data_IF_282739025474
#
_entry.id   IF_282739025474
#
_cell.length_a   1.000
_cell.length_b   1.000
_cell.length_c   1.000
_cell.angle_alpha   90.00
_cell.angle_beta   90.00
_cell.angle_gamma   90.00
#
_symmetry.space_group_name_H-M   'P 1'
#
loop_
_entity.id
_entity.type
_entity.pdbx_description
1 polymer ?
#
# COMPACT_ATOMS: atom_id res chain seq x y z
N UNK A 1 -5.11 -3.95 -17.51
CA UNK A 1 -6.13 -4.51 -17.02
C UNK A 1 -6.80 -6.13 -17.38
N UNK A 2 -6.83 -5.91 -18.46
CA UNK A 2 -7.37 -7.37 -19.32
C UNK A 2 -6.30 -8.72 -18.75
N UNK A 3 -6.19 -9.41 -17.91
CA UNK A 3 -5.27 -10.72 -17.84
C UNK A 3 -4.73 -10.15 -16.47
N UNK A 4 -5.38 -8.93 -15.40
CA UNK A 4 -4.44 -8.58 -14.89
C UNK A 4 -5.85 -9.50 -13.28
N UNK A 5 -4.94 -9.97 -12.14
CA UNK A 5 -5.97 -10.80 -11.52
C UNK A 5 -6.81 -9.97 -10.93
N UNK A 6 -6.58 -8.96 -10.98
CA UNK A 6 -7.40 -7.59 -9.73
C UNK A 6 -8.62 -7.18 -10.77
N UNK A 7 -8.50 -7.41 -12.26
CA UNK A 7 -9.10 -7.17 -13.39
C UNK A 7 -10.62 -6.80 -12.67
N UNK A 8 -10.95 -6.76 -12.17
CA UNK A 8 -13.01 -7.02 -11.70
C UNK A 8 -12.41 -5.81 -11.16
N UNK A 9 -12.04 -5.65 -9.94
CA UNK A 9 -12.24 -4.14 -9.28
C UNK A 9 -11.73 -3.17 -10.11
N UNK A 10 -10.74 -3.13 -10.78
CA UNK A 10 -9.97 -1.97 -12.20
C UNK A 10 -11.11 -1.90 -13.21
N UNK A 11 -11.73 -2.87 -13.48
CA UNK A 11 -12.78 -2.25 -14.43
C UNK A 11 -14.42 -2.19 -13.94
N UNK A 12 -14.70 -2.59 -12.64
CA UNK A 12 -15.66 -1.68 -11.86
C UNK A 12 -15.77 -0.05 -11.36
N UNK A 13 -14.19 -0.15 -10.86
CA UNK A 13 -13.91 1.54 -10.55
C UNK A 13 -14.12 2.12 -11.49
N UNK A 14 -13.47 1.77 -12.74
CA UNK A 14 -13.24 2.73 -14.40
C UNK A 14 -15.11 2.95 -15.00
N UNK A 15 -15.50 2.25 -14.66
CA UNK A 15 -17.10 1.93 -15.17
C UNK A 15 -17.59 2.96 -14.16
N UNK A 16 -17.78 2.71 -12.52
CA UNK A 16 -18.56 3.46 -11.73
C UNK A 16 -17.88 5.48 -11.83
N UNK A 17 -16.48 5.20 -12.22
CA UNK A 17 -16.28 7.13 -12.77
C UNK A 17 -16.97 7.13 -13.97
N UNK A 18 -16.68 6.23 -14.94
CA UNK A 18 -17.44 6.65 -16.56
C UNK A 18 -18.93 7.00 -16.21
N UNK A 19 -19.87 5.96 -15.34
CA UNK A 19 -21.14 6.43 -15.77
C UNK A 19 -21.14 7.39 -14.99
N UNK A 20 -20.79 7.99 -14.17
CA UNK A 20 -21.13 9.10 -12.95
C UNK A 20 -19.99 10.51 -13.43
N UNK A 21 -19.55 10.41 -14.46
CA UNK A 21 -18.25 11.43 -15.26
C UNK A 21 -18.81 12.72 -14.62
N UNK A 22 -20.34 13.50 -15.11
CA UNK A 22 -20.71 14.91 -14.32
C UNK A 22 -20.18 14.91 -12.76
N UNK A 23 -20.11 13.78 -12.07
CA UNK A 23 -19.78 14.09 -10.73
C UNK A 23 -18.03 14.21 -10.29
N UNK A 24 -17.58 13.31 -10.68
CA UNK A 24 -15.75 12.29 -10.69
C UNK A 24 -15.39 13.30 -11.75
N UNK A 25 -15.65 14.06 -12.80
CA UNK A 25 -14.37 15.01 -13.61
C UNK A 25 -14.47 15.94 -12.79
N UNK A 26 -15.66 17.11 -12.03
CA UNK A 26 -15.04 18.03 -11.00
C UNK A 26 -14.36 18.13 -10.36
N UNK A 27 -14.49 16.62 -9.47
CA UNK A 27 -13.91 16.15 -8.17
C UNK A 27 -12.68 16.11 -8.74
N UNK A 28 -12.35 15.20 -9.91
CA UNK A 28 -11.02 15.09 -9.71
C UNK A 28 -10.07 16.50 -10.66
N UNK A 29 -10.58 17.64 -11.01
CA UNK A 29 -10.25 18.67 -10.97
C UNK A 29 -10.06 19.02 -9.99
N UNK A 30 -10.80 19.13 -8.91
CA UNK A 30 -10.55 20.04 -7.51
C UNK A 30 -9.13 19.16 -6.82
N UNK A 31 -9.79 18.04 -7.03
CA UNK A 31 -8.02 17.06 -6.31
C UNK A 31 -6.71 17.41 -6.75
N UNK A 32 -7.00 17.30 -8.65
CA UNK A 32 -5.69 18.13 -8.77
C UNK A 32 -5.14 19.39 -8.80
N UNK A 33 -6.03 20.13 -8.30
CA UNK A 33 -5.41 21.26 -8.06
C UNK A 33 -5.29 21.64 -6.84
N UNK A 34 -5.66 20.34 -5.92
CA UNK A 34 -4.67 20.60 -4.51
C UNK A 34 -3.50 19.89 -4.42
N UNK A 35 -3.11 18.98 -5.14
CA UNK A 35 -1.54 18.46 -5.11
C UNK A 35 -0.44 19.40 -5.25
N UNK A 36 0.04 18.79 -4.06
CA UNK A 36 1.27 19.61 -3.54
C UNK A 36 2.73 18.86 -3.99
N UNK A 37 3.89 19.20 -4.53
CA UNK A 37 5.19 18.35 -4.23
C UNK A 37 5.63 17.86 -3.52
N UNK A 38 6.02 16.62 -2.99
CA UNK A 38 6.89 15.59 -2.57
C UNK A 38 7.82 16.66 -1.29
N UNK A 39 8.38 16.81 -0.75
CA UNK A 39 9.39 17.31 0.38
C UNK A 39 10.32 17.02 0.02
N UNK A 40 11.18 18.51 -0.41
CA UNK A 40 13.05 17.68 -1.08
C UNK A 40 13.54 16.25 -0.94
N UNK A 41 13.67 15.94 -1.28
CA UNK A 41 14.42 14.36 -1.27
C UNK A 41 13.54 13.04 -1.51
N UNK A 42 12.41 13.47 -1.50
CA UNK A 42 11.39 12.21 -1.59
C UNK A 42 10.90 12.01 -3.09
N UNK A 43 11.38 12.03 -3.95
CA UNK A 43 11.05 12.75 -5.04
C UNK A 43 12.26 12.59 -6.06
N UNK A 44 12.31 11.93 -6.77
CA UNK A 44 13.64 11.59 -8.22
C UNK A 44 13.44 12.77 -9.56
N UNK A 45 12.19 13.04 -9.68
CA UNK A 45 11.44 14.03 -10.64
C UNK A 45 10.95 15.19 -10.05
N UNK A 46 11.89 15.94 -10.16
CA UNK A 46 11.86 17.45 -10.11
C UNK A 46 10.63 17.82 -9.22
N UNK A 47 10.33 18.00 -7.90
CA UNK A 47 9.41 18.11 -6.91
C UNK A 47 7.93 18.36 -7.84
N UNK A 48 7.55 17.22 -8.04
CA UNK A 48 6.06 17.19 -8.78
C UNK A 48 5.40 16.25 -7.88
N UNK A 49 4.42 16.08 -7.43
CA UNK A 49 3.63 15.05 -7.35
C UNK A 49 3.52 14.26 -8.35
N UNK A 50 3.71 12.68 -8.64
CA UNK A 50 2.75 12.12 -9.46
C UNK A 50 1.90 11.94 -10.32
N UNK A 51 0.74 12.13 -8.96
CA UNK A 51 -0.74 12.06 -9.62
C UNK A 51 -0.88 13.45 -10.26
N UNK A 52 -0.25 14.27 -9.96
CA UNK A 52 -0.21 15.78 -10.71
C UNK A 52 -0.79 15.92 -12.13
N UNK A 53 -1.72 16.40 -12.75
CA UNK A 53 -2.09 16.08 -14.40
C UNK A 53 -1.51 17.86 -14.58
N UNK A 54 -0.97 18.29 -15.61
CA UNK A 54 -0.07 19.39 -16.22
C UNK A 54 -1.58 20.42 -16.07
N UNK A 55 -1.52 21.14 -16.10
CA UNK A 55 -2.15 22.45 -16.47
C UNK A 55 -3.12 22.32 -18.32
N UNK A 56 -4.22 22.53 -18.37
CA UNK A 56 -4.66 22.22 -19.99
C UNK A 56 -4.78 20.75 -20.11
N UNK A 57 -4.42 19.51 -19.32
CA UNK A 57 -4.79 18.40 -18.95
C UNK A 57 -6.40 18.16 -19.00
N UNK A 58 -6.89 16.74 -19.24
CA UNK A 58 -8.23 16.38 -18.46
C UNK A 58 -7.87 16.09 -17.05
N UNK A 59 -7.63 16.21 -16.42
CA UNK A 59 -7.42 15.97 -15.06
C UNK A 59 -8.36 14.19 -14.63
N UNK A 60 -9.42 14.46 -14.70
CA UNK A 60 -10.22 12.99 -14.96
C UNK A 60 -9.71 12.18 -15.73
N UNK A 61 -9.38 12.32 -16.64
CA UNK A 61 -8.85 11.03 -17.94
C UNK A 61 -7.02 10.58 -17.46
N UNK A 62 -6.68 11.65 -16.85
CA UNK A 62 -5.18 11.31 -16.57
C UNK A 62 -5.45 10.92 -15.81
N UNK A 63 -6.02 11.20 -14.47
CA UNK A 63 -6.08 10.44 -13.14
C UNK A 63 -6.47 8.80 -13.23
N UNK A 64 -7.50 8.42 -14.35
CA UNK A 64 -8.17 7.54 -14.20
C UNK A 64 -6.90 6.51 -15.06
N UNK A 65 -6.30 7.41 -15.79
CA UNK A 65 -5.41 6.21 -16.71
C UNK A 65 -4.24 5.97 -15.38
N UNK A 66 -3.98 6.67 -14.70
CA UNK A 66 -3.13 7.11 -13.79
C UNK A 66 -3.46 5.85 -12.58
N UNK A 67 -4.48 5.59 -12.24
CA UNK A 67 -5.12 5.03 -11.07
C UNK A 67 -4.82 3.65 -12.23
N UNK A 68 -5.04 3.26 -13.04
CA UNK A 68 -5.98 2.29 -13.74
C UNK A 68 -4.14 1.36 -14.05
N UNK A 69 -3.14 2.20 -14.46
CA UNK A 69 -2.02 1.93 -14.32
C UNK A 69 -1.14 1.43 -13.05
N UNK A 70 -1.02 2.08 -12.00
CA UNK A 70 -0.36 1.83 -10.87
C UNK A 70 -1.05 0.41 -10.30
N UNK A 71 -2.74 0.59 -9.96
CA UNK A 71 -3.25 -0.31 -9.94
C UNK A 71 -2.84 -1.91 -10.29
N UNK A 72 -2.74 -1.76 -11.73
CA UNK A 72 -2.85 -2.86 -12.93
C UNK A 72 -1.25 -3.75 -11.91
N UNK A 73 -0.49 -2.51 -12.36
CA UNK A 73 1.38 -3.09 -12.04
C UNK A 73 1.50 -3.30 -10.22
N UNK A 74 0.69 -2.56 -9.63
CA UNK A 74 0.46 -3.29 -8.10
C UNK A 74 0.25 -4.46 -7.93
N UNK A 75 -0.74 -4.98 -8.74
CA UNK A 75 -1.63 -6.20 -8.52
C UNK A 75 -1.15 -7.55 -8.47
N UNK A 76 0.45 -7.03 -9.27
CA UNK A 76 1.08 -9.07 -9.23
C UNK A 76 2.57 -8.38 -9.26
N UNK A 77 3.08 -7.20 -8.40
CA UNK A 77 4.08 -6.50 -7.50
C UNK A 77 4.39 -7.68 -6.62
N UNK A 78 5.56 -8.05 -6.64
CA UNK A 78 6.08 -8.84 -5.68
C UNK A 78 7.51 -7.94 -5.33
N UNK A 79 7.58 -7.60 -4.06
CA UNK A 79 8.45 -6.68 -3.21
C UNK A 79 9.72 -7.63 -3.46
N UNK A 80 11.09 -7.09 -3.90
CA UNK A 80 12.62 -7.65 -4.01
C UNK A 80 13.66 -6.45 -3.50
N UNK A 81 14.43 -6.98 -2.56
CA UNK A 81 15.68 -6.78 -2.26
C UNK A 81 16.91 -5.76 -3.20
N UNK A 82 17.59 -4.86 -2.98
CA UNK A 82 18.30 -4.37 -3.69
C UNK A 82 19.49 -3.84 -2.57
N UNK A 83 20.63 -4.60 -2.25
CA UNK A 83 21.35 -4.18 -1.68
C UNK A 83 20.95 -3.80 -0.08
N UNK A 84 21.36 -2.89 0.61
CA UNK A 84 20.80 -2.67 1.86
C UNK A 84 19.30 -1.89 1.39
N UNK A 85 18.57 -1.91 0.61
CA UNK A 85 17.35 -1.31 0.84
C UNK A 85 16.11 -2.23 -0.28
N UNK A 86 15.09 -2.47 0.22
CA UNK A 86 13.61 -2.55 -0.72
C UNK A 86 12.61 -2.29 -1.01
N UNK A 87 11.81 -2.50 -1.65
CA UNK A 87 10.93 -1.98 -2.96
C UNK A 87 9.55 -1.78 -1.77
N UNK A 88 9.47 -2.42 -1.07
CA UNK A 88 7.92 -3.19 -0.64
C UNK A 88 7.22 -2.02 -0.13
N UNK A 89 7.42 -0.91 0.04
CA UNK A 89 6.57 0.24 0.13
C UNK A 89 6.12 1.19 -0.97
N UNK A 90 6.98 0.63 -2.20
CA UNK A 90 6.74 1.42 -3.35
C UNK A 90 5.29 1.73 -3.77
N UNK A 91 4.14 1.16 -4.37
CA UNK A 91 2.91 1.59 -4.18
C UNK A 91 1.94 1.56 -3.06
N UNK A 92 2.27 1.58 -1.77
CA UNK A 92 1.76 2.41 -0.74
C UNK A 92 2.14 3.32 -0.56
N UNK A 93 3.23 3.97 -0.81
CA UNK A 93 3.92 5.41 -0.52
C UNK A 93 3.26 6.61 -1.78
N UNK A 94 3.37 5.44 -3.40
CA UNK A 94 2.27 6.45 -4.12
C UNK A 94 1.08 6.69 -4.07
N UNK A 95 0.56 6.15 -3.20
CA UNK A 95 -1.15 6.17 -3.26
C UNK A 95 -0.98 7.17 -1.92
N UNK A 96 0.31 7.27 -1.16
CA UNK A 96 0.35 8.29 -0.13
C UNK A 96 0.09 9.71 -0.79
N UNK A 97 1.03 9.88 -1.70
CA UNK A 97 1.38 10.78 -2.66
C UNK A 97 -0.37 11.53 -3.24
N UNK A 98 -0.67 10.70 -3.62
CA UNK A 98 -2.61 11.21 -3.69
C UNK A 98 -3.22 11.90 -2.84
N UNK A 99 -2.97 11.50 -1.66
CA UNK A 99 -3.64 12.67 -0.62
C UNK A 99 -2.88 13.01 0.36
N UNK A 100 -1.76 13.35 0.24
CA UNK A 100 -0.52 14.17 0.66
C UNK A 100 -1.27 15.86 0.39
N UNK A 101 -1.00 16.22 1.98
CA UNK A 101 -1.71 17.58 2.11
C UNK A 101 -2.91 18.11 1.27
N UNK A 102 -3.71 17.33 1.08
CA UNK A 102 -4.84 17.29 -0.60
C UNK A 102 -5.97 16.91 0.34
N UNK A 103 -6.70 17.88 1.13
CA UNK A 103 -7.61 17.49 1.90
C UNK A 103 -8.90 17.23 1.08
N UNK A 104 -9.06 17.36 -0.41
CA UNK A 104 -10.34 16.89 -1.34
C UNK A 104 -9.62 15.07 -1.33
N UNK A 105 -8.27 15.19 -2.18
CA UNK A 105 -8.68 13.58 -1.94
C UNK A 105 -8.41 12.85 -0.53
N UNK A 106 -8.00 14.08 0.18
CA UNK A 106 -8.31 12.67 1.79
C UNK A 106 -9.97 12.59 2.08
N UNK A 107 -10.58 13.65 2.01
CA UNK A 107 -12.01 13.56 2.28
C UNK A 107 -12.21 11.90 1.26
N UNK A 108 -12.29 12.37 0.44
CA UNK A 108 -12.64 11.07 -1.31
C UNK A 108 -12.26 9.46 -0.33
N UNK A 109 -10.86 9.43 -0.18
CA UNK A 109 -10.15 8.28 0.37
C UNK A 109 -10.81 7.51 2.27
N UNK A 110 -11.79 8.68 2.66
CA UNK A 110 -12.34 8.52 3.58
C UNK A 110 -14.12 8.59 3.66
N UNK A 111 -14.68 8.13 2.22
CA UNK A 111 -15.84 7.67 1.69
C UNK A 111 -16.77 8.89 1.87
N UNK A 112 -16.02 10.28 1.62
CA UNK A 112 -16.69 11.79 1.56
C UNK A 112 -16.70 12.78 0.15
N UNK A 113 -17.60 12.79 -0.76
CA UNK A 113 -17.53 13.34 -1.55
C UNK A 113 -16.94 15.19 -1.42
N UNK A 114 -15.72 15.56 -1.42
CA UNK A 114 -15.49 16.83 -0.71
C UNK A 114 -16.46 18.04 -1.88
N UNK A 115 -16.64 18.07 -2.10
CA UNK A 115 -17.48 19.01 -3.29
C UNK A 115 -18.94 19.14 -2.47
N UNK A 116 -19.48 17.94 -1.90
CA UNK A 116 -21.30 17.50 -1.15
C UNK A 116 -21.33 17.39 0.36
N UNK A 117 -20.27 16.49 0.53
CA UNK A 117 -20.15 16.66 1.84
C UNK A 117 -20.76 15.51 2.26
N UNK A 118 -21.43 14.70 1.39
CA UNK A 118 -22.42 13.15 1.65
C UNK A 118 -21.01 12.14 1.14
N UNK A 119 -21.64 10.93 1.80
CA UNK A 119 -20.86 9.73 1.62
C UNK A 119 -20.88 9.34 -0.20
N UNK A 120 -19.73 9.13 -0.32
CA UNK A 120 -19.02 8.87 -1.59
C UNK A 120 -18.35 7.30 -1.45
N UNK A 121 -18.38 6.40 -1.38
CA UNK A 121 -17.92 4.79 -1.22
C UNK A 121 -17.34 4.31 -2.50
N UNK A 122 -17.38 5.09 -3.63
CA UNK A 122 -16.79 4.37 -4.95
C UNK A 122 -14.89 3.77 -4.85
N UNK A 123 -14.48 4.97 -4.16
CA UNK A 123 -12.89 4.61 -4.10
C UNK A 123 -12.40 3.48 -3.04
N UNK A 124 -13.63 3.76 -1.95
CA UNK A 124 -13.40 2.39 -1.05
C UNK A 124 -13.77 1.13 -1.21
N UNK A 125 -15.18 1.18 -1.55
CA UNK A 125 -15.33 0.07 -2.59
C UNK A 125 -14.41 -0.76 -3.28
N UNK A 126 -13.37 -0.05 -4.41
CA UNK A 126 -12.50 -0.40 -5.01
C UNK A 126 -11.13 -0.71 -4.58
N UNK A 127 -11.02 -0.17 -3.60
CA UNK A 127 -10.17 -0.36 -3.14
C UNK A 127 -9.81 -1.85 -1.92
N UNK A 128 -10.82 -2.22 -1.19
CA UNK A 128 -11.39 -3.23 -0.72
C UNK A 128 -11.50 -4.12 -1.68
N UNK A 129 -11.97 -4.34 -2.37
CA UNK A 129 -12.10 -5.37 -3.61
C UNK A 129 -10.95 -5.50 -4.02
N UNK A 130 -9.98 -4.77 -3.98
CA UNK A 130 -8.57 -4.90 -5.32
C UNK A 130 -7.83 -5.41 -3.44
N UNK A 131 -8.06 -5.12 -2.68
CA UNK A 131 -7.01 -5.71 -1.44
C UNK A 131 -7.51 -6.90 -1.24
N UNK A 132 -8.62 -7.49 -1.11
CA UNK A 132 -9.53 -9.05 -1.30
C UNK A 132 -8.46 -9.77 -3.03
N UNK A 133 -8.63 -8.82 -3.63
CA UNK A 133 -8.10 -9.60 -5.28
C UNK A 133 -6.63 -9.83 -4.87
N UNK A 134 -5.78 -8.76 -5.04
CA UNK A 134 -4.57 -8.86 -3.91
C UNK A 134 -4.33 -9.91 -3.56
N UNK A 135 -4.87 -9.95 -2.56
CA UNK A 135 -4.81 -11.09 -1.29
C UNK A 135 -4.99 -12.61 -2.30
N UNK A 136 -5.85 -12.66 -2.87
CA UNK A 136 -6.09 -14.04 -3.31
C UNK A 136 -4.61 -14.70 -4.31
N UNK A 137 -4.16 -13.32 -5.45
CA UNK A 137 -2.57 -13.21 -5.68
C UNK A 137 -1.55 -13.51 -5.23
N UNK A 138 -1.53 -12.85 -3.98
CA UNK A 138 -0.51 -13.22 -3.02
C UNK A 138 -0.50 -14.34 -2.24
N UNK A 139 -2.05 -14.80 -1.87
CA UNK A 139 -2.22 -17.02 -1.68
C UNK A 139 -1.78 -17.59 -2.52
N UNK A 140 -0.93 -17.07 -4.19
CA UNK A 140 -0.91 -18.32 -5.02
C UNK A 140 0.35 -18.44 -4.96
N UNK A 141 0.73 -19.62 -5.20
CA UNK A 141 2.06 -20.41 -5.71
C UNK A 141 2.85 -19.29 -6.66
N UNK A 142 2.66 -18.74 -7.81
CA UNK A 142 3.18 -17.67 -8.41
C UNK A 142 3.51 -16.71 -7.27
N UNK A 143 2.87 -16.19 -6.51
CA UNK A 143 3.37 -15.06 -5.42
C UNK A 143 4.79 -15.74 -5.12
N UNK A 144 5.44 -16.50 -4.44
CA UNK A 144 6.41 -17.07 -3.80
C UNK A 144 7.69 -17.23 -4.36
N UNK A 145 7.14 -16.39 -5.92
CA UNK A 145 9.03 -16.20 -6.56
C UNK A 145 10.20 -15.50 -6.16
N UNK A 146 9.70 -14.71 -5.41
CA UNK A 146 11.04 -13.78 -4.66
C UNK A 146 11.48 -13.87 -2.98
N UNK A 147 10.40 -15.17 -2.34
CA UNK A 147 10.61 -15.99 -1.22
C UNK A 147 11.91 -15.92 -1.25
N UNK A 148 12.61 -16.86 -1.82
CA UNK A 148 13.98 -17.04 -2.03
C UNK A 148 15.18 -15.67 -1.61
N UNK A 149 15.08 -14.99 -2.11
CA UNK A 149 15.94 -13.96 -2.10
C UNK A 149 15.82 -13.63 -0.61
N UNK A 150 14.54 -12.79 -0.10
CA UNK A 150 14.04 -12.43 1.27
C UNK A 150 14.81 -13.75 2.47
N UNK A 151 14.52 -14.96 2.04
CA UNK A 151 15.47 -15.47 3.26
C UNK A 151 16.49 -15.95 3.09
N UNK A 152 17.25 -15.25 2.28
CA UNK A 152 18.74 -14.85 2.52
C UNK A 152 19.09 -13.55 2.56
N UNK A 153 18.69 -12.62 3.05
CA UNK A 153 18.77 -11.90 3.25
C UNK A 153 18.87 -11.67 5.15
N UNK A 154 19.72 -10.98 5.77
CA UNK A 154 20.24 -11.04 6.97
C UNK A 154 19.33 -9.98 7.93
N UNK A 155 18.27 -9.32 7.12
CA UNK A 155 18.01 -7.91 7.60
C UNK A 155 16.51 -9.15 8.09
N UNK A 156 16.09 -10.17 7.81
CA UNK A 156 14.85 -10.86 7.90
C UNK A 156 14.84 -11.10 9.35
N UNK A 157 16.26 -11.78 9.45
CA UNK A 157 16.70 -12.76 10.73
C UNK A 157 16.01 -14.09 10.42
N UNK A 158 15.74 -14.59 9.69
CA UNK A 158 14.72 -15.72 9.63
C UNK A 158 15.47 -16.82 10.49
N UNK A 159 16.21 -16.63 11.25
CA UNK A 159 16.49 -17.88 12.73
C UNK A 159 15.50 -17.76 13.63
N UNK A 160 14.63 -16.63 13.50
CA UNK A 160 13.87 -16.46 14.71
C UNK A 160 12.39 -16.93 14.48
N UNK A 161 12.54 -17.44 12.94
CA UNK A 161 11.02 -17.66 12.78
C UNK A 161 10.90 -19.32 12.44
N UNK A 162 9.94 -19.87 12.50
CA UNK A 162 9.66 -21.61 12.98
C UNK A 162 10.01 -21.97 11.19
N UNK A 163 9.29 -21.63 10.13
CA UNK A 163 9.47 -21.80 8.75
C UNK A 163 10.63 -20.88 8.80
N UNK A 164 11.79 -21.73 7.86
CA UNK A 164 13.57 -21.06 7.42
C UNK A 164 13.51 -21.16 6.24
N UNK A 165 12.85 -22.25 5.08
CA UNK A 165 13.42 -22.28 4.00
C UNK A 165 12.23 -22.11 3.05
N UNK A 166 13.11 -21.60 2.27
CA UNK A 166 11.71 -21.36 0.82
C UNK A 166 10.89 -22.47 0.33
N UNK A 167 11.17 -24.01 1.04
CA UNK A 167 10.21 -24.66 0.47
C UNK A 167 9.11 -24.82 1.53
N UNK A 168 9.22 -24.27 2.87
CA UNK A 168 8.61 -24.00 4.06
C UNK A 168 7.07 -22.76 3.31
N UNK A 169 7.22 -22.22 2.64
CA UNK A 169 6.42 -20.93 1.92
C UNK A 169 5.89 -21.62 0.38
N UNK A 170 4.67 -21.80 0.60
CA UNK A 170 3.98 -21.66 -0.76
C UNK A 170 3.57 -20.59 -1.57
N UNK A 171 3.33 -19.97 -0.75
CA UNK A 171 2.83 -18.39 -1.31
C UNK A 171 3.63 -17.05 -0.84
N UNK A 172 3.68 -15.82 -0.84
CA UNK A 172 3.85 -14.44 -0.41
C UNK A 172 3.14 -14.39 1.02
N UNK A 173 1.51 -14.68 1.40
CA UNK A 173 1.36 -14.06 1.92
C UNK A 173 2.04 -15.09 3.51
N UNK A 174 2.02 -16.34 3.23
CA UNK A 174 2.48 -17.23 4.25
C UNK A 174 4.18 -16.96 4.83
N UNK A 175 4.44 -16.61 3.47
CA UNK A 175 6.38 -15.71 4.04
C UNK A 175 6.08 -14.51 4.86
N UNK A 176 4.88 -13.58 4.16
CA UNK A 176 4.81 -12.19 5.28
C UNK A 176 4.36 -12.51 6.08
N UNK A 177 3.48 -13.16 6.74
CA UNK A 177 2.50 -13.69 7.66
C UNK A 177 3.47 -14.76 8.86
N UNK A 178 5.13 -15.37 8.28
CA UNK A 178 5.48 -16.41 8.93
C UNK A 178 5.41 -15.98 10.45
N UNK A 179 5.46 -17.17 11.19
CA UNK A 179 5.45 -17.37 12.92
C UNK A 179 6.68 -16.89 13.18
N UNK A 180 6.55 -16.63 14.30
CA UNK A 180 8.04 -16.06 15.13
C UNK A 180 8.12 -17.21 16.19
N UNK A 181 9.45 -17.64 16.58
CA UNK A 181 9.32 -18.87 17.28
C UNK A 181 9.19 -18.37 18.78
N UNK A 182 8.36 -18.95 19.95
CA UNK A 182 7.68 -18.92 20.68
C UNK A 182 8.12 -19.87 21.89
N UNK A 183 8.30 -19.85 23.21
CA UNK A 183 8.17 -20.87 24.18
C UNK A 183 7.15 -21.22 24.61
N UNK A 184 6.32 -22.77 25.24
CA UNK A 184 5.19 -22.66 25.77
C UNK A 184 4.52 -21.77 26.99
N UNK A 185 5.12 -20.67 27.41
CA UNK A 185 4.93 -20.08 28.31
C UNK A 185 4.34 -18.53 27.60
N UNK A 186 4.12 -18.50 26.24
CA UNK A 186 3.66 -17.36 24.76
C UNK A 186 4.93 -16.15 25.22
N UNK A 187 6.22 -16.39 25.98
CA UNK A 187 7.28 -15.52 25.46
C UNK A 187 8.01 -15.86 24.32
N UNK A 188 8.53 -14.68 23.44
CA UNK A 188 9.46 -14.74 22.10
C UNK A 188 10.86 -14.60 22.65
N UNK A 189 11.82 -15.45 22.79
CA UNK A 189 12.77 -15.38 23.09
C UNK A 189 13.86 -14.02 22.24
N UNK A 190 13.54 -13.61 20.86
CA UNK A 190 14.12 -12.59 20.48
C UNK A 190 13.29 -11.59 20.34
N UNK A 191 12.37 -11.04 21.08
CA UNK A 191 11.72 -9.96 21.55
C UNK A 191 11.03 -10.12 23.24
N UNK A 192 12.01 -9.54 23.60
CA UNK A 192 11.94 -10.22 25.38
C UNK A 192 11.29 -8.76 25.90
N UNK A 193 10.49 -9.27 26.15
CA UNK A 193 9.65 -8.08 27.41
C UNK A 193 10.40 -7.56 28.63
N UNK A 194 10.19 -5.85 28.74
CA UNK A 194 11.37 -5.66 29.69
C UNK A 194 10.22 -5.77 31.15
N UNK A 195 10.24 -5.76 32.10
CA UNK A 195 9.46 -6.02 33.43
C UNK A 195 8.09 -6.87 33.21
N UNK A 196 7.87 -7.93 32.87
CA UNK A 196 6.38 -9.01 32.20
C UNK A 196 5.62 -8.91 33.08
N UNK A 197 5.96 -8.77 34.47
CA UNK A 197 4.76 -8.73 35.71
C UNK A 197 4.27 -7.51 35.92
N UNK A 198 4.90 -6.45 35.27
CA UNK A 198 4.31 -4.92 35.43
C UNK A 198 3.75 -4.34 34.75
N UNK A 199 2.55 -3.98 35.30
CA UNK A 199 1.15 -3.90 34.67
C UNK A 199 1.35 -2.32 33.87
N UNK A 200 2.30 -1.62 34.24
CA UNK A 200 2.43 0.05 34.07
C UNK A 200 3.94 0.12 32.83
N UNK A 201 4.38 -0.83 32.45
CA UNK A 201 4.87 -0.90 31.61
C UNK A 201 4.51 -1.31 30.16
N UNK A 202 4.55 -0.40 28.85
CA UNK A 202 3.77 -0.41 27.70
C UNK A 202 5.37 -0.67 26.97
N UNK A 203 4.83 -1.71 26.27
CA UNK A 203 5.99 -2.35 25.15
C UNK A 203 5.48 -1.96 23.85
N UNK A 204 6.48 -1.87 22.70
CA UNK A 204 6.10 -1.64 21.55
C UNK A 204 5.70 -2.47 21.17
N UNK A 205 4.37 -2.64 19.76
CA UNK A 205 3.75 -3.38 19.50
C UNK A 205 4.04 -4.07 18.29
N UNK A 206 5.16 -3.90 17.46
CA UNK A 206 5.54 -4.43 16.48
C UNK A 206 7.11 -3.78 16.25
N UNK A 207 7.76 -4.76 15.61
CA UNK A 207 9.14 -4.41 14.76
C UNK A 207 9.08 -3.36 13.89
N UNK A 208 9.33 -2.10 14.21
CA UNK A 208 9.34 -1.31 12.71
C UNK A 208 10.86 0.09 13.54
N UNK A 209 11.24 1.16 12.06
CA UNK A 209 11.86 2.09 12.32
C UNK A 209 10.14 2.63 12.87
N UNK A 210 10.65 3.62 13.98
CA UNK A 210 9.37 5.06 13.99
C UNK A 210 9.65 5.75 13.02
N UNK A 211 8.98 6.06 12.30
CA UNK A 211 8.48 7.05 11.35
C UNK A 211 7.81 7.75 12.12
N UNK A 212 8.60 9.05 12.59
CA UNK A 212 8.12 10.39 13.49
C UNK A 212 7.22 11.41 12.13
N UNK A 213 5.87 11.10 12.18
CA UNK A 213 5.24 11.83 11.54
C UNK A 213 5.54 13.19 12.06
N UNK A 214 6.27 13.99 11.31
CA UNK A 214 7.26 15.11 11.81
C UNK A 214 5.72 16.04 12.44
N UNK A 215 6.04 16.76 13.36
CA UNK A 215 5.67 18.06 13.99
C UNK A 215 6.04 19.33 12.55
N UNK A 216 4.92 20.18 12.45
CA UNK A 216 5.75 21.67 12.34
C UNK A 216 3.89 22.07 11.93
#
# INVERSE_FOLDING_TARGET
>A
MAGSPCANSLISFHNALAMNQDVYAPLMAVINAGMTPPPVGYSPQNDRNEWHQPVGAKPFMGMAQEFAAVFTDWCTFLPSIQGDEDNGLTYIQKIGWFYYQNFPAQAFTQEINPMTGLEDSVLATFLKDFSDQRGAFMNSEPSALRVPEWINDPRIEIEDYEDQTSKDFSNWNAFFSRLIKSNPDGTIPSRPVTMPDRKYVVVSPTDCIMNPLYKH
#
